data_IF_114201578652
#
_entry.id   IF_114201578652
#
_cell.length_a   1.000
_cell.length_b   1.000
_cell.length_c   1.000
_cell.angle_alpha   90.00
_cell.angle_beta   90.00
_cell.angle_gamma   90.00
#
_symmetry.space_group_name_H-M   'P 1'
#
loop_
_entity.id
_entity.type
_entity.pdbx_description
1 polymer ?
#
# COMPACT_ATOMS: atom_id res chain seq x y z
N UNK A 1 -19.43 -6.11 -3.64
CA UNK A 1 -17.75 -6.75 -4.28
C UNK A 1 -17.33 -5.62 -5.05
N UNK A 2 -16.85 -5.25 -4.20
CA UNK A 2 -15.56 -4.32 -5.17
C UNK A 2 -14.86 -4.50 -6.01
N UNK A 3 -14.29 -3.84 -6.85
CA UNK A 3 -13.07 -4.21 -7.58
C UNK A 3 -12.08 -3.29 -7.94
N UNK A 4 -11.25 -4.20 -6.88
CA UNK A 4 -9.87 -3.43 -6.47
C UNK A 4 -8.93 -3.74 -7.98
N UNK A 5 -9.01 -4.26 -9.48
CA UNK A 5 -8.47 -5.31 -10.04
C UNK A 5 -6.82 -4.77 -10.10
N UNK A 6 -6.30 -3.51 -9.68
CA UNK A 6 -5.40 -3.22 -9.49
C UNK A 6 -4.65 -3.55 -7.90
N UNK A 7 -5.27 -2.71 -6.94
CA UNK A 7 -4.79 -2.86 -5.52
C UNK A 7 -5.15 -4.22 -5.24
N UNK A 8 -5.42 -5.41 -5.83
CA UNK A 8 -5.93 -6.80 -5.10
C UNK A 8 -5.09 -7.42 -5.18
N UNK A 9 -4.34 -7.16 -6.17
CA UNK A 9 -3.04 -7.87 -6.10
C UNK A 9 -1.90 -7.53 -4.99
N UNK A 10 -1.46 -5.85 -4.51
CA UNK A 10 -0.56 -5.30 -3.62
C UNK A 10 -1.46 -6.33 -2.45
N UNK A 11 -2.45 -5.28 -2.17
CA UNK A 11 -3.51 -6.01 -0.90
C UNK A 11 -3.36 -7.96 -0.10
N UNK A 12 -3.77 -8.63 -1.24
CA UNK A 12 -3.94 -9.68 -0.93
C UNK A 12 -1.71 -10.04 -1.13
N UNK A 13 -1.15 -9.74 -1.12
CA UNK A 13 0.43 -9.92 -1.28
C UNK A 13 1.06 -9.47 -0.03
N UNK A 14 0.48 -8.27 0.67
CA UNK A 14 1.10 -7.73 1.68
C UNK A 14 0.24 -7.38 3.25
N UNK A 15 0.68 -7.66 4.29
CA UNK A 15 0.01 -7.13 5.18
C UNK A 15 0.19 -5.89 5.58
N UNK A 16 -0.97 -5.46 6.64
CA UNK A 16 -0.71 -3.99 7.22
C UNK A 16 -0.41 -3.45 8.19
N UNK A 17 0.48 -3.47 8.59
CA UNK A 17 1.76 -3.27 9.46
C UNK A 17 1.22 -2.42 10.43
N UNK A 18 1.00 -0.61 10.23
CA UNK A 18 0.92 0.24 10.57
C UNK A 18 -0.31 1.16 9.65
N UNK A 19 -1.05 1.83 10.48
CA UNK A 19 -1.61 2.86 9.43
C UNK A 19 -2.15 3.84 10.48
N UNK A 20 -1.49 5.33 9.86
CA UNK A 20 -2.06 6.67 10.32
C UNK A 20 -2.63 6.83 8.91
N UNK A 21 -3.66 8.58 8.96
CA UNK A 21 -3.75 9.41 7.72
C UNK A 21 -2.79 9.40 7.49
N UNK A 22 -2.43 9.40 6.08
CA UNK A 22 -1.42 10.15 4.94
C UNK A 22 0.07 9.20 5.13
N UNK A 23 -0.06 7.93 6.02
CA UNK A 23 0.97 7.36 6.25
C UNK A 23 0.86 6.03 6.34
N UNK A 24 0.89 4.73 5.54
CA UNK A 24 0.52 3.69 5.24
C UNK A 24 1.63 2.55 5.68
N UNK A 25 1.97 1.74 6.39
CA UNK A 25 3.15 0.86 6.37
C UNK A 25 2.96 -0.39 6.17
N UNK A 26 3.00 -0.97 4.82
CA UNK A 26 3.01 -2.49 4.41
C UNK A 26 4.21 -3.35 4.62
N UNK A 27 3.93 -4.98 4.74
CA UNK A 27 4.93 -5.71 4.74
C UNK A 27 4.68 -6.77 4.32
N UNK A 28 5.53 -7.38 3.06
CA UNK A 28 5.42 -9.18 2.47
C UNK A 28 6.31 -9.43 2.21
N UNK A 29 6.82 -10.79 3.16
CA UNK A 29 8.05 -12.07 3.19
C UNK A 29 7.93 -12.22 1.21
N UNK A 30 7.24 -11.72 0.41
CA UNK A 30 7.67 -12.07 -1.25
C UNK A 30 8.11 -10.67 -1.85
N UNK A 31 8.43 -10.03 -0.73
CA UNK A 31 9.32 -8.53 -1.85
C UNK A 31 10.76 -8.91 -1.06
N UNK A 32 11.15 -10.13 -0.09
CA UNK A 32 12.32 -10.25 0.52
C UNK A 32 13.14 -10.79 -1.01
N UNK A 33 14.35 -10.30 -1.28
CA UNK A 33 15.30 -10.70 -2.22
C UNK A 33 14.44 -10.44 -3.97
N UNK A 34 13.35 -10.03 -4.01
CA UNK A 34 12.84 -10.38 -5.31
C UNK A 34 12.68 -8.35 -6.05
N UNK A 35 13.62 -8.06 -6.60
CA UNK A 35 13.78 -7.02 -7.31
C UNK A 35 12.65 -6.95 -8.35
N UNK A 36 11.85 -8.13 -9.02
CA UNK A 36 11.20 -7.81 -10.27
C UNK A 36 10.16 -7.54 -9.22
N UNK A 37 9.81 -8.06 -8.01
CA UNK A 37 7.98 -7.94 -7.67
C UNK A 37 8.60 -6.28 -7.02
N UNK A 38 9.41 -6.19 -6.29
CA UNK A 38 9.95 -4.54 -6.11
C UNK A 38 9.40 -3.53 -6.69
N UNK A 39 10.05 -4.04 -7.66
CA UNK A 39 10.23 -3.03 -8.94
C UNK A 39 8.41 -2.78 -9.58
N UNK A 40 7.85 -3.57 -9.74
CA UNK A 40 6.20 -3.59 -10.13
C UNK A 40 5.33 -3.48 -8.67
N UNK A 41 5.64 -3.70 -7.83
CA UNK A 41 4.82 -2.61 -6.96
C UNK A 41 5.04 -1.33 -6.62
N UNK A 42 6.00 -0.65 -7.06
CA UNK A 42 6.92 0.91 -7.00
C UNK A 42 6.15 1.29 -8.12
N UNK A 43 6.37 0.82 -9.20
CA UNK A 43 5.73 1.57 -10.45
C UNK A 43 4.09 1.22 -10.32
N UNK A 44 3.75 0.61 -9.83
CA UNK A 44 2.13 0.46 -9.51
C UNK A 44 1.41 1.52 -8.95
N UNK A 45 2.39 1.47 -7.65
CA UNK A 45 1.94 2.91 -6.42
C UNK A 45 1.94 4.18 -6.71
N UNK A 46 3.58 3.96 -7.45
CA UNK A 46 4.05 5.37 -7.61
C UNK A 46 3.33 5.93 -8.60
N UNK A 47 2.50 5.22 -9.70
CA UNK A 47 1.34 5.31 -11.09
C UNK A 47 0.57 6.68 -10.35
N UNK A 48 0.03 6.28 -9.45
CA UNK A 48 -1.17 7.60 -8.49
C UNK A 48 -0.30 8.97 -8.08
N UNK A 49 -0.94 9.86 -9.05
CA UNK A 49 -0.60 11.10 -8.84
C UNK A 49 -1.03 11.86 -6.96
N UNK A 50 -1.77 11.51 -6.54
CA UNK A 50 -2.66 11.18 -5.02
C UNK A 50 -1.49 10.31 -3.77
N UNK A 51 -0.68 9.50 -4.34
CA UNK A 51 0.43 9.09 -3.75
C UNK A 51 2.14 10.41 -4.06
N UNK A 52 2.62 10.64 -2.57
CA UNK A 52 3.57 11.63 -2.38
C UNK A 52 4.98 10.59 -2.56
N UNK A 53 4.95 9.48 -2.01
CA UNK A 53 6.17 8.80 -2.06
C UNK A 53 6.05 7.52 -1.95
N UNK A 54 6.56 6.53 -2.53
CA UNK A 54 6.86 5.14 -2.10
C UNK A 54 8.20 4.76 -2.05
N UNK A 55 8.61 3.97 -0.79
CA UNK A 55 9.91 3.37 -0.28
C UNK A 55 9.46 1.66 -0.28
N UNK A 56 10.24 0.91 -1.18
CA UNK A 56 10.10 -0.47 -1.12
C UNK A 56 11.59 -1.43 -0.35
N UNK A 57 11.57 -1.52 0.49
CA UNK A 57 12.75 -2.13 0.85
C UNK A 57 12.53 -3.62 0.74
N UNK A 58 13.76 -4.27 -0.22
CA UNK A 58 13.78 -5.85 -1.06
C UNK A 58 14.16 -6.58 0.58
N UNK A 59 14.92 -5.59 1.64
CA UNK A 59 15.89 -6.82 2.60
C UNK A 59 14.57 -7.04 3.96
N UNK A 60 13.60 -6.11 4.23
CA UNK A 60 12.54 -6.53 5.18
C UNK A 60 11.88 -6.79 4.58
N UNK A 61 11.04 -6.40 3.15
CA UNK A 61 9.70 -7.02 2.22
C UNK A 61 8.65 -5.60 3.41
N UNK A 62 8.88 -4.55 3.84
CA UNK A 62 8.61 -3.14 3.94
C UNK A 62 8.45 -2.41 2.75
N UNK A 63 6.73 -1.88 2.69
CA UNK A 63 6.59 -0.90 1.86
C UNK A 63 5.87 0.23 3.06
N UNK A 64 6.54 1.40 2.31
CA UNK A 64 6.25 2.84 3.17
C UNK A 64 5.84 3.64 1.94
N UNK A 65 4.29 4.07 2.47
CA UNK A 65 3.65 4.70 1.46
C UNK A 65 3.32 6.39 2.56
N UNK A 66 3.39 7.46 1.67
CA UNK A 66 2.79 8.78 2.14
C UNK A 66 2.01 9.49 1.29
N UNK A 67 1.14 10.22 1.77
CA UNK A 67 0.05 10.83 0.59
C UNK A 67 -0.87 12.18 2.17
N UNK A 68 -1.41 12.86 0.98
CA UNK A 68 -1.73 14.06 1.50
C UNK A 68 -3.66 13.23 1.75
N UNK A 69 -3.96 12.94 2.87
CA UNK A 69 -5.32 12.26 3.35
C UNK A 69 -6.15 13.46 2.70
N UNK A 70 -6.20 14.29 2.64
CA UNK A 70 -7.61 15.23 1.46
C UNK A 70 -7.61 14.61 0.08
N UNK A 71 -6.31 14.57 -0.56
CA UNK A 71 -6.07 14.86 -1.65
C UNK A 71 -5.96 13.28 -2.18
N UNK A 72 -5.99 12.01 -1.41
CA UNK A 72 -6.26 10.59 -1.80
C UNK A 72 -7.72 10.47 -1.69
N UNK A 73 -8.67 11.12 -0.38
CA UNK A 73 -10.31 10.77 -0.47
C UNK A 73 -10.75 11.25 -1.26
N UNK A 74 -9.90 12.18 -2.42
CA UNK A 74 -10.83 12.55 -3.74
C UNK A 74 -10.94 11.80 -4.77
N UNK A 75 -9.88 10.83 -4.89
CA UNK A 75 -10.09 9.61 -5.52
C UNK A 75 -10.69 8.72 -4.76
N UNK A 76 -12.00 8.07 -5.17
CA UNK A 76 -12.47 7.11 -4.75
C UNK A 76 -12.00 5.96 -4.79
N UNK A 77 -11.67 6.06 -6.14
CA UNK A 77 -10.53 4.19 -5.45
C UNK A 77 -9.80 4.03 -4.85
N UNK A 78 -8.80 5.09 -4.00
CA UNK A 78 -8.10 5.09 -3.25
C UNK A 78 -8.68 5.44 -2.17
N UNK A 79 -9.71 5.88 -2.09
CA UNK A 79 -10.55 6.17 -0.63
C UNK A 79 -11.27 5.10 -0.31
N UNK A 80 -11.57 4.18 -1.25
CA UNK A 80 -11.90 2.66 -1.26
C UNK A 80 -11.01 1.97 -0.15
N UNK A 81 -9.76 1.96 -1.08
CA UNK A 81 -8.44 0.86 -0.72
C UNK A 81 -7.67 1.67 0.98
N UNK A 82 -7.62 2.90 0.87
CA UNK A 82 -7.39 3.35 2.42
C UNK A 82 -8.41 2.70 3.59
N UNK A 83 -9.68 2.87 3.43
CA UNK A 83 -11.00 2.05 4.51
C UNK A 83 -10.60 0.95 4.69
N UNK A 84 -10.31 -0.26 3.51
CA UNK A 84 -10.15 -1.43 3.52
C UNK A 84 -8.93 -1.75 3.70
N UNK A 85 -7.55 -0.76 4.28
CA UNK A 85 -6.63 -1.05 4.86
C UNK A 85 -6.85 -0.82 6.13
N UNK A 86 -7.43 0.59 6.88
CA UNK A 86 -7.70 1.23 8.09
C UNK A 86 -8.39 -0.32 8.83
N UNK A 87 -9.47 -0.90 7.94
CA UNK A 87 -9.96 -2.14 8.48
C UNK A 87 -9.28 -3.53 9.10
N UNK A 88 -8.10 -3.50 7.92
CA UNK A 88 -7.62 -5.06 7.71
C UNK A 88 -6.06 -4.62 8.46
N UNK A 89 -5.68 -3.01 9.48
CA UNK A 89 -4.71 -3.11 9.99
C UNK A 89 -4.28 -4.31 11.22
N UNK A 90 -3.00 -5.10 11.06
CA UNK A 90 -3.08 -6.06 12.06
C UNK A 90 -2.74 -5.31 13.29
N UNK A 91 -3.48 -5.56 14.44
CA UNK A 91 -4.30 -5.27 15.65
C UNK A 91 -2.92 -6.04 16.35
N UNK A 92 -2.04 -5.30 17.11
CA UNK A 92 -1.07 -5.96 17.98
C UNK A 92 -1.92 -6.40 19.14
N UNK A 93 -2.13 -7.66 19.48
CA UNK A 93 -2.86 -8.04 20.67
C UNK A 93 -1.43 -8.34 21.16
#
# INVERSE_FOLDING_TARGET
MFHFSKWDFIIRTVSVRSYIPGRIRLQSKRLINNQSLVRQVYEHISAYKEIETVEVNPLTGSVLLTYKPDVLRANRELAEVEQYIMNHVERRT
#
